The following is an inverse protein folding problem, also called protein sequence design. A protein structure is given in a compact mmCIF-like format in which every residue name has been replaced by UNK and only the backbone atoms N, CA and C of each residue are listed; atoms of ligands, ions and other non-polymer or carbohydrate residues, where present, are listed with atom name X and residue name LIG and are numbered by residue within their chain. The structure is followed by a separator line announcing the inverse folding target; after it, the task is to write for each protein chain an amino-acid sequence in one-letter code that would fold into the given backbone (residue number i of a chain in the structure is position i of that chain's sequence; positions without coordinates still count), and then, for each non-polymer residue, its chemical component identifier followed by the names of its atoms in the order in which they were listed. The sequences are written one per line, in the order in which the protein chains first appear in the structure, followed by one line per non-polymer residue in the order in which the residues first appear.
data_IF_708278178464
#
_entry.id   IF_708278178464
#
_cell.length_a   1.000
_cell.length_b   1.000
_cell.length_c   1.000
_cell.angle_alpha   90.00
_cell.angle_beta   90.00
_cell.angle_gamma   90.00
#
_symmetry.space_group_name_H-M   'P 1'
#
loop_
_entity.id
_entity.type
_entity.pdbx_description
1 polymer ?
#
# COMPACT_ATOMS: atom_id res chain seq x y z
N UNK A 1 -12.90 1.53 21.81
CA UNK A 1 -13.11 3.08 21.14
C UNK A 1 -11.83 3.86 20.61
N UNK A 2 -12.19 3.30 19.75
CA UNK A 2 -10.55 3.27 18.43
C UNK A 2 -10.46 4.93 18.46
N UNK A 3 -8.87 5.25 19.16
CA UNK A 3 -8.65 6.70 19.01
C UNK A 3 -8.34 6.72 17.33
N UNK A 4 -9.11 7.29 16.73
CA UNK A 4 -8.78 8.03 15.58
C UNK A 4 -7.77 9.37 15.27
N UNK A 5 -6.68 8.99 15.56
CA UNK A 5 -5.85 9.91 15.45
C UNK A 5 -6.06 10.45 14.00
N UNK A 6 -6.09 11.43 14.15
CA UNK A 6 -6.50 12.64 12.95
C UNK A 6 -4.70 13.01 12.94
N UNK A 7 -4.24 11.74 12.44
CA UNK A 7 -2.70 12.53 12.06
C UNK A 7 -2.54 13.37 10.88
N UNK A 8 -2.07 14.45 11.03
CA UNK A 8 -2.04 15.19 9.67
C UNK A 8 -0.39 15.32 9.36
N UNK A 9 -0.68 15.53 8.08
CA UNK A 9 1.12 15.65 7.24
C UNK A 9 0.82 16.79 6.86
N UNK A 10 1.97 17.54 7.39
CA UNK A 10 2.05 19.06 6.31
C UNK A 10 3.04 18.87 4.80
N UNK A 11 2.39 18.98 3.79
CA UNK A 11 3.20 18.75 2.26
C UNK A 11 3.46 20.64 2.08
N UNK A 12 4.51 20.14 1.40
CA UNK A 12 5.08 21.59 0.58
C UNK A 12 4.14 22.11 -0.65
N UNK A 13 3.98 23.39 -0.75
CA UNK A 13 2.83 24.12 -1.87
C UNK A 13 2.90 23.18 -3.04
N UNK A 14 4.47 23.11 -3.23
CA UNK A 14 4.79 22.41 -4.56
C UNK A 14 4.26 20.78 -4.71
N UNK A 15 4.04 19.91 -3.37
CA UNK A 15 3.83 18.55 -3.41
C UNK A 15 2.19 18.49 -3.56
N UNK A 16 1.26 19.45 -2.90
CA UNK A 16 0.43 19.25 -2.67
C UNK A 16 -0.63 19.70 -3.98
N UNK A 17 0.47 21.17 -4.65
CA UNK A 17 -0.45 21.17 -6.31
C UNK A 17 0.15 20.11 -7.05
N UNK A 18 1.27 19.40 -7.04
CA UNK A 18 0.96 18.00 -7.42
C UNK A 18 0.33 16.63 -7.25
N UNK A 19 0.27 16.48 -6.10
CA UNK A 19 -1.16 15.51 -5.35
C UNK A 19 -2.71 15.94 -6.01
N UNK A 20 -2.55 17.16 -6.03
CA UNK A 20 -4.05 17.46 -6.71
C UNK A 20 -4.31 17.40 -8.28
N UNK A 21 -2.86 17.86 -9.13
CA UNK A 21 -2.62 17.48 -10.40
C UNK A 21 -3.08 16.02 -10.80
N UNK A 22 -2.50 15.18 -10.26
CA UNK A 22 -2.29 13.67 -10.42
C UNK A 22 -3.93 13.07 -9.78
N UNK A 23 -4.79 13.97 -8.82
CA UNK A 23 -6.28 13.45 -8.45
C UNK A 23 -7.11 13.61 -10.01
N UNK A 24 -6.43 14.70 -10.53
CA UNK A 24 -7.73 15.32 -11.61
C UNK A 24 -7.38 14.35 -12.91
N UNK A 25 -6.32 13.67 -12.80
CA UNK A 25 -5.81 12.62 -14.16
C UNK A 25 -6.28 11.14 -13.85
N UNK A 26 -7.24 11.17 -12.53
CA UNK A 26 -7.95 9.75 -12.45
C UNK A 26 -9.42 9.77 -12.18
N UNK A 27 -10.02 9.13 -13.00
CA UNK A 27 -11.54 8.93 -13.64
C UNK A 27 -12.52 8.90 -12.25
N UNK A 28 -12.12 8.13 -11.15
CA UNK A 28 -12.73 8.11 -9.72
C UNK A 28 -12.80 9.37 -9.29
N UNK A 29 -11.22 10.64 -9.49
CA UNK A 29 -11.24 11.43 -8.75
C UNK A 29 -10.86 11.21 -7.32
N UNK A 30 -10.09 10.55 -6.81
CA UNK A 30 -9.76 10.17 -5.33
C UNK A 30 -9.48 11.40 -4.08
N UNK A 31 -10.18 11.22 -2.93
CA UNK A 31 -9.63 12.51 -1.97
C UNK A 31 -7.99 12.36 -1.97
N UNK A 32 -7.55 13.90 -1.82
CA UNK A 32 -6.30 13.86 -1.18
C UNK A 32 -6.05 12.66 -0.25
N UNK A 33 -6.28 12.78 0.50
CA UNK A 33 -5.99 11.59 1.73
C UNK A 33 -5.88 10.15 0.90
N UNK A 34 -6.83 9.32 -0.09
CA UNK A 34 -6.86 8.21 -0.39
C UNK A 34 -6.03 8.15 -1.30
N UNK A 35 -5.09 9.05 -1.83
CA UNK A 35 -4.53 9.45 -2.94
C UNK A 35 -2.88 9.40 -2.65
N UNK A 36 -2.53 10.01 -1.56
CA UNK A 36 -1.57 10.22 -0.71
C UNK A 36 -0.98 8.90 0.35
N UNK A 37 -2.57 8.06 0.61
CA UNK A 37 -2.34 6.85 1.11
C UNK A 37 -2.13 6.01 0.30
N UNK A 38 -2.57 5.63 -0.94
CA UNK A 38 -1.94 4.48 -1.65
C UNK A 38 -0.66 5.03 -2.34
N UNK A 39 -0.16 6.41 -2.57
CA UNK A 39 1.04 6.59 -2.93
C UNK A 39 2.29 6.12 -2.11
N UNK A 40 2.03 6.89 -0.49
CA UNK A 40 2.73 6.54 0.62
C UNK A 40 3.01 4.78 0.64
N UNK A 41 2.33 3.77 0.99
CA UNK A 41 1.78 2.44 0.66
C UNK A 41 2.78 1.99 -0.51
N UNK A 42 2.48 2.15 -1.76
CA UNK A 42 3.07 1.29 -3.24
C UNK A 42 4.88 2.05 -2.75
N UNK A 43 5.17 3.37 -2.49
CA UNK A 43 6.18 3.42 -1.99
C UNK A 43 6.90 3.08 -0.92
N UNK A 44 6.31 2.26 -0.02
CA UNK A 44 7.20 1.64 1.13
C UNK A 44 6.95 0.08 0.37
N UNK A 45 5.57 -0.44 -0.10
CA UNK A 45 5.89 -2.14 -0.23
C UNK A 45 7.27 -2.31 -1.83
N UNK A 46 7.45 -1.01 -2.38
CA UNK A 46 8.64 -1.43 -3.42
C UNK A 46 9.61 -1.08 -2.79
N UNK A 47 9.90 -0.54 -1.66
CA UNK A 47 11.10 -0.98 -1.10
C UNK A 47 11.29 -1.85 0.15
N UNK A 48 10.21 -2.54 0.42
CA UNK A 48 10.10 -3.72 0.99
C UNK A 48 9.68 -3.59 2.85
N UNK A 49 9.31 -2.15 2.74
CA UNK A 49 9.02 -1.73 4.10
C UNK A 49 7.37 -2.15 4.79
N UNK A 50 6.58 -2.35 3.68
CA UNK A 50 5.48 -2.91 3.74
C UNK A 50 5.21 -4.57 2.95
N UNK A 51 5.00 -5.46 3.90
CA UNK A 51 4.47 -6.57 3.18
C UNK A 51 3.32 -6.60 2.60
N UNK A 52 3.56 -6.92 1.14
CA UNK A 52 2.29 -6.49 0.45
C UNK A 52 1.10 -7.37 0.93
N UNK A 53 -0.39 -6.96 1.26
CA UNK A 53 -1.34 -8.01 1.36
C UNK A 53 -1.96 -7.83 0.32
N UNK A 54 -1.93 -9.45 0.04
CA UNK A 54 -2.45 -9.80 -1.08
C UNK A 54 -1.48 -10.63 -2.11
N UNK A 55 -2.47 -12.24 -2.22
CA UNK A 55 -2.11 -12.83 -3.25
C UNK A 55 -0.75 -14.04 -2.96
N UNK A 56 -1.00 -14.45 -2.25
CA UNK A 56 -0.32 -16.24 -2.16
C UNK A 56 -1.59 -17.15 -2.21
N UNK A 57 -1.96 -17.29 -3.10
CA UNK A 57 -3.38 -17.95 -4.31
C UNK A 57 -2.68 -18.65 -5.36
N UNK A 58 -2.07 -19.15 -5.29
CA UNK A 58 -1.57 -20.51 -6.10
C UNK A 58 -0.16 -21.23 -6.01
N UNK A 59 -0.13 -22.32 -5.90
CA UNK A 59 0.38 -23.30 -5.95
C UNK A 59 2.05 -23.34 -5.20
N UNK A 60 2.39 -24.31 -4.31
CA UNK A 60 2.27 -25.68 -4.42
C UNK A 60 3.20 -26.32 -3.11
N UNK A 61 2.72 -26.96 -2.23
CA UNK A 61 3.55 -27.63 -0.92
C UNK A 61 3.33 -29.00 -1.77
N UNK A 62 4.28 -29.55 -3.21
CA UNK A 62 4.55 -30.55 -3.31
C UNK A 62 5.68 -31.01 -2.57
N UNK A 63 6.29 -30.89 -1.59
CA UNK A 63 6.84 -31.19 -0.84
C UNK A 63 6.24 -31.82 0.47
N UNK A 64 5.38 -32.66 0.79
CA UNK A 64 5.28 -34.04 1.22
C UNK A 64 6.61 -34.70 1.09
N UNK A 65 7.53 -34.11 2.11
CA UNK A 65 8.70 -35.18 1.77
C UNK A 65 8.58 -36.27 3.10
N UNK A 66 7.69 -37.01 2.08
CA UNK A 66 7.33 -38.19 2.75
C UNK A 66 8.86 -38.90 2.73
N UNK A 67 9.41 -39.05 3.72
CA UNK A 67 10.93 -38.93 3.76
C UNK A 67 11.46 -39.26 5.04
N UNK A 68 11.13 -39.62 6.16
CA UNK A 68 12.32 -39.76 7.45
C UNK A 68 12.00 -41.25 7.81
N UNK A 69 12.47 -42.15 7.74
CA UNK A 69 12.47 -43.80 8.24
C UNK A 69 13.63 -42.64 9.27
N UNK A 70 13.25 -43.15 10.30
CA UNK A 70 13.56 -43.89 11.54
C UNK A 70 12.71 -44.72 12.58
#
# INVERSE_FOLDING_TARGET
MTDERNDTIILTSALLAGLDHARQSEPEQPSRQDLATRIIAEWLLARGHLRGQGFDEGKRPDDLNTGNDD
#
